data_IF_492097980021
#
_entry.id   IF_492097980021
#
_cell.length_a   1.000
_cell.length_b   1.000
_cell.length_c   1.000
_cell.angle_alpha   90.00
_cell.angle_beta   90.00
_cell.angle_gamma   90.00
#
_symmetry.space_group_name_H-M   'P 1'
#
loop_
_entity.id
_entity.type
_entity.pdbx_description
1 polymer ?
#
# COMPACT_ATOMS: atom_id res chain seq x y z
N UNK A 1 -7.55 -19.70 -12.80
CA UNK A 1 -6.26 -20.66 -12.76
C UNK A 1 -4.68 -19.98 -12.02
N UNK A 2 -5.16 -20.27 -10.51
CA UNK A 2 -3.55 -19.25 -10.01
C UNK A 2 -2.84 -20.23 -10.08
N UNK A 3 -2.26 -19.97 -11.67
CA UNK A 3 -0.91 -20.59 -12.03
C UNK A 3 0.14 -20.22 -11.54
N UNK A 4 -0.27 -18.83 -11.82
CA UNK A 4 1.31 -17.90 -11.40
C UNK A 4 0.84 -16.64 -10.34
N UNK A 5 0.80 -17.14 -9.36
CA UNK A 5 0.27 -15.88 -7.91
C UNK A 5 1.09 -14.74 -8.39
N UNK A 6 0.81 -14.22 -9.17
CA UNK A 6 1.12 -12.29 -9.46
C UNK A 6 0.07 -10.92 -9.61
N UNK A 7 0.84 -10.20 -8.67
CA UNK A 7 0.19 -8.82 -8.58
C UNK A 7 0.40 -8.83 -10.38
N UNK A 8 -0.39 -8.03 -11.32
CA UNK A 8 -0.75 -8.26 -12.33
C UNK A 8 -0.86 -6.67 -12.91
N UNK A 9 0.50 -6.09 -13.59
CA UNK A 9 -0.71 -4.65 -13.94
C UNK A 9 -1.75 -4.71 -14.71
N UNK A 10 -2.13 -5.34 -15.90
CA UNK A 10 -2.99 -5.79 -16.53
C UNK A 10 -4.72 -5.66 -15.82
N UNK A 11 -4.43 -6.27 -14.53
CA UNK A 11 -5.67 -6.20 -13.93
C UNK A 11 -6.39 -5.20 -13.35
N UNK A 12 -5.64 -3.63 -13.77
CA UNK A 12 -6.30 -2.50 -13.53
C UNK A 12 -7.39 -2.10 -14.39
N UNK A 13 -8.26 -1.17 -13.77
CA UNK A 13 -9.26 -0.86 -14.35
C UNK A 13 -9.15 0.31 -15.04
N UNK A 14 -9.61 0.31 -16.60
CA UNK A 14 -9.88 1.39 -17.22
C UNK A 14 -9.70 2.49 -16.94
N UNK A 15 -10.59 3.15 -15.60
CA UNK A 15 -10.25 4.82 -14.88
C UNK A 15 -9.17 4.64 -14.29
N UNK A 16 -8.34 3.29 -13.79
CA UNK A 16 -7.25 3.87 -13.01
C UNK A 16 -5.94 4.11 -14.11
N UNK A 17 -5.89 3.30 -15.56
CA UNK A 17 -5.10 3.72 -16.48
C UNK A 17 -5.78 5.12 -17.28
N UNK A 18 -6.71 5.67 -17.01
CA UNK A 18 -7.16 7.48 -17.72
C UNK A 18 -6.38 7.95 -16.74
N UNK A 19 -6.48 8.17 -15.42
CA UNK A 19 -5.89 8.75 -13.78
C UNK A 19 -4.58 8.51 -14.43
N UNK A 20 -3.76 7.52 -14.10
CA UNK A 20 -2.06 7.44 -14.50
C UNK A 20 -2.09 8.34 -15.66
N UNK A 21 -2.54 8.27 -17.07
CA UNK A 21 -2.20 8.86 -17.92
C UNK A 21 -2.43 10.01 -18.05
N UNK A 22 -3.89 10.98 -16.84
CA UNK A 22 -4.01 11.96 -16.56
C UNK A 22 -2.97 13.00 -15.80
N UNK A 23 -2.14 12.31 -14.88
CA UNK A 23 -1.28 12.24 -14.16
C UNK A 23 0.42 12.28 -14.43
N UNK A 24 0.75 11.80 -15.81
CA UNK A 24 2.12 11.73 -16.32
C UNK A 24 2.54 10.46 -15.40
N UNK A 25 1.82 9.49 -15.16
CA UNK A 25 2.25 8.23 -13.96
C UNK A 25 2.02 7.12 -14.96
N UNK A 26 3.50 6.36 -15.17
CA UNK A 26 3.84 5.13 -15.74
C UNK A 26 2.82 3.95 -15.63
N UNK A 27 2.22 3.01 -16.67
CA UNK A 27 1.52 1.63 -15.97
C UNK A 27 2.36 1.06 -14.63
N UNK A 28 1.77 1.08 -13.58
CA UNK A 28 2.43 0.67 -12.06
C UNK A 28 1.65 -0.35 -11.62
N UNK A 29 1.91 -1.00 -10.38
CA UNK A 29 1.15 -1.47 -9.27
C UNK A 29 1.61 -0.46 -8.58
N UNK A 30 0.66 -0.59 -7.22
CA UNK A 30 0.16 0.78 -6.11
C UNK A 30 0.46 -0.25 -4.96
N UNK A 31 1.31 0.48 -4.14
CA UNK A 31 1.54 -0.04 -2.63
C UNK A 31 1.66 1.05 -1.68
N UNK A 32 0.31 0.90 -0.41
CA UNK A 32 0.75 2.13 0.22
C UNK A 32 1.61 1.89 1.52
N UNK A 33 2.90 3.01 1.86
CA UNK A 33 3.80 2.46 2.86
C UNK A 33 3.29 2.75 4.52
N UNK A 34 3.62 1.97 5.19
CA UNK A 34 2.89 1.58 6.37
C UNK A 34 1.70 1.25 7.08
N UNK A 35 0.55 1.47 6.18
CA UNK A 35 -0.89 0.92 6.48
C UNK A 35 -1.35 0.66 5.62
N UNK A 36 -2.56 0.42 5.28
CA UNK A 36 -3.33 0.09 4.47
C UNK A 36 -4.80 1.28 4.26
N UNK A 37 -5.19 0.99 3.20
CA UNK A 37 -6.73 2.02 3.21
C UNK A 37 -7.92 1.08 3.41
N UNK A 38 -8.57 1.72 4.65
CA UNK A 38 -9.62 0.73 4.68
C UNK A 38 -10.53 0.62 4.20
N UNK A 39 -10.68 1.55 2.89
CA UNK A 39 -11.71 1.40 1.88
C UNK A 39 -11.53 0.31 0.99
N UNK A 40 -10.31 -0.13 0.85
CA UNK A 40 -9.83 -0.69 -0.03
C UNK A 40 -9.42 -2.82 1.05
N UNK A 41 -10.92 -3.69 0.27
CA UNK A 41 -10.38 -4.40 0.01
C UNK A 41 -10.19 -5.80 1.51
N UNK A 42 -10.65 -7.10 1.14
CA UNK A 42 -11.47 -8.10 2.47
C UNK A 42 -9.24 -9.04 2.47
N UNK A 43 -8.73 -8.14 1.93
CA UNK A 43 -7.41 -9.05 1.40
C UNK A 43 -6.28 -7.43 1.85
N UNK A 44 -5.01 -8.05 2.63
CA UNK A 44 -4.37 -7.08 2.88
C UNK A 44 -2.97 -7.65 2.63
N UNK A 45 -1.83 -7.68 1.91
CA UNK A 45 -0.46 -7.92 1.60
C UNK A 45 0.73 -6.92 2.18
N UNK A 46 1.31 -7.71 2.88
CA UNK A 46 2.56 -6.75 3.82
C UNK A 46 3.91 -7.37 2.91
N UNK A 47 5.03 -6.27 2.24
CA UNK A 47 6.35 -6.85 2.19
C UNK A 47 6.86 -5.72 2.87
N UNK A 48 8.32 -6.38 2.53
CA UNK A 48 9.39 -5.07 3.56
C UNK A 48 9.98 -4.46 2.51
N UNK A 49 10.54 -3.37 2.94
CA UNK A 49 10.49 -2.38 2.12
C UNK A 49 11.50 -2.26 1.09
N UNK A 50 12.82 -3.37 1.64
CA UNK A 50 13.56 -3.81 0.30
C UNK A 50 13.22 -4.45 -0.89
N UNK A 51 12.11 -5.18 -0.94
CA UNK A 51 12.16 -5.28 -2.06
C UNK A 51 11.74 -4.60 -2.97
N UNK A 52 11.47 -3.31 -2.80
CA UNK A 52 10.93 -2.36 -4.18
C UNK A 52 12.22 -1.15 -4.46
N UNK A 53 13.22 -1.20 -3.44
CA UNK A 53 14.18 -0.81 -3.86
C UNK A 53 15.03 -0.84 -5.09
N UNK A 54 15.06 -2.28 -5.22
CA UNK A 54 15.53 -2.43 -6.97
C UNK A 54 14.99 -3.01 -7.99
N UNK A 55 13.47 -2.07 -8.18
CA UNK A 55 12.72 -1.94 -8.98
C UNK A 55 12.74 -0.49 -9.67
N UNK A 56 12.12 -0.67 -10.67
CA UNK A 56 11.77 0.75 -11.70
C UNK A 56 10.22 1.21 -11.17
N UNK A 57 10.26 2.80 -11.08
CA UNK A 57 9.00 3.14 -10.45
C UNK A 57 9.59 4.39 -9.47
N UNK A 58 8.51 4.95 -8.73
CA UNK A 58 8.49 5.83 -7.44
C UNK A 58 7.69 5.74 -6.59
N UNK A 59 8.35 6.90 -5.93
CA UNK A 59 7.26 6.69 -4.89
C UNK A 59 6.74 8.54 -4.75
N UNK A 60 5.41 8.52 -3.98
CA UNK A 60 4.99 10.23 -3.33
C UNK A 60 3.98 10.09 -2.29
N UNK A 61 5.04 11.10 -1.31
CA UNK A 61 4.35 11.43 0.00
C UNK A 61 2.79 11.65 0.02
N UNK A 62 2.17 11.42 -0.78
CA UNK A 62 1.15 11.49 -1.19
C UNK A 62 -0.01 10.19 -1.51
N UNK A 63 -1.54 10.11 -1.41
CA UNK A 63 -1.98 9.42 -2.25
C UNK A 63 -2.75 9.87 -3.22
N UNK A 64 -2.29 9.53 -4.53
CA UNK A 64 -1.67 9.99 -5.63
C UNK A 64 -3.47 9.96 -7.05
N UNK A 65 -4.53 8.72 -6.16
CA UNK A 65 -5.31 9.24 -6.84
C UNK A 65 -6.38 9.60 -5.70
N UNK A 66 -5.79 9.87 -4.52
CA UNK A 66 -6.41 11.00 -3.90
C UNK A 66 -6.38 12.62 -4.05
N UNK A 67 -4.98 12.68 -4.91
CA UNK A 67 -4.44 14.11 -5.23
C UNK A 67 -5.43 14.28 -6.45
N UNK A 68 -5.58 13.45 -7.92
CA UNK A 68 -6.56 13.83 -8.64
C UNK A 68 -8.11 14.01 -8.35
N UNK A 69 -8.50 13.00 -7.27
CA UNK A 69 -9.82 13.18 -6.94
C UNK A 69 -10.16 14.54 -5.72
N UNK A 70 -9.07 15.61 -5.64
CA UNK A 70 -9.26 16.82 -4.38
C UNK A 70 -9.33 16.00 -3.37
N UNK A 71 -9.50 15.25 -2.40
CA UNK A 71 -8.87 14.62 -1.31
C UNK A 71 -7.45 15.06 -0.86
N UNK A 72 -6.71 15.53 -1.52
CA UNK A 72 -5.67 16.11 -1.16
C UNK A 72 -5.60 17.94 -1.30
N UNK A 73 -5.14 18.14 -0.16
CA UNK A 73 -5.46 20.04 0.03
C UNK A 73 -4.37 20.64 0.41
N UNK A 74 -3.65 21.43 -0.08
CA UNK A 74 -2.46 22.49 0.31
C UNK A 74 -2.18 23.06 -1.15
N UNK A 75 -1.35 24.30 -0.71
CA UNK A 75 -0.61 25.02 -1.88
C UNK A 75 0.12 24.21 -3.10
N UNK A 76 -0.18 24.40 -4.04
CA UNK A 76 -0.26 23.92 -5.34
C UNK A 76 -0.94 22.18 -5.46
N UNK A 77 -1.74 21.63 -4.97
CA UNK A 77 -2.66 20.55 -5.43
C UNK A 77 -3.24 21.02 -6.31
N UNK A 78 -3.72 22.24 -6.94
CA UNK A 78 -4.70 22.44 -7.74
C UNK A 78 -4.06 21.73 -8.95
N UNK A 79 -2.87 21.33 -9.49
CA UNK A 79 -2.47 21.15 -10.37
C UNK A 79 -1.43 19.98 -10.20
N UNK A 80 -2.15 19.17 -9.81
CA UNK A 80 -1.84 17.18 -9.72
C UNK A 80 -0.51 17.20 -10.67
N UNK A 81 -0.32 17.37 -11.87
CA UNK A 81 0.54 16.72 -12.91
C UNK A 81 1.98 17.20 -12.30
N UNK A 82 2.25 18.74 -12.30
CA UNK A 82 2.75 19.27 -11.71
C UNK A 82 3.41 18.57 -10.10
N UNK A 83 2.42 18.84 -9.69
CA UNK A 83 2.51 18.55 -7.91
C UNK A 83 3.16 17.10 -7.98
N UNK A 84 2.29 15.76 -8.75
CA UNK A 84 3.01 14.86 -8.93
C UNK A 84 4.45 14.48 -9.22
N UNK A 85 4.72 15.51 -10.16
CA UNK A 85 5.88 15.22 -10.88
C UNK A 85 7.39 15.93 -9.74
N UNK A 86 6.85 17.18 -8.98
CA UNK A 86 7.83 17.83 -7.96
C UNK A 86 8.04 16.95 -7.06
N UNK A 87 7.08 16.10 -6.28
CA UNK A 87 7.01 15.30 -5.22
C UNK A 87 7.68 14.31 -5.47
N UNK A 88 8.12 13.46 -6.31
CA UNK A 88 8.14 12.36 -7.20
C UNK A 88 9.46 11.71 -6.74
N UNK A 89 9.84 10.33 -6.24
CA UNK A 89 11.19 9.84 -5.65
C UNK A 89 11.29 8.76 -6.09
N UNK A 90 12.61 8.53 -6.56
CA UNK A 90 12.86 7.10 -7.08
C UNK A 90 12.71 6.40 -6.58
N UNK A 91 12.65 5.04 -6.64
CA UNK A 91 12.65 3.95 -5.70
C UNK A 91 13.51 3.84 -4.77
N UNK A 92 14.95 3.58 -5.53
CA UNK A 92 16.26 3.36 -4.99
C UNK A 92 16.32 4.59 -3.90
N UNK A 93 15.89 5.08 -3.41
CA UNK A 93 16.29 6.45 -2.99
C UNK A 93 14.64 6.49 -1.55
N UNK A 94 13.39 6.12 -1.88
CA UNK A 94 12.24 6.26 -1.31
C UNK A 94 12.31 5.83 0.03
N UNK A 95 13.41 5.46 0.44
CA UNK A 95 13.50 4.73 2.38
C UNK A 95 13.99 5.83 2.95
N UNK A 96 14.88 6.25 2.30
CA UNK A 96 15.52 7.25 3.02
C UNK A 96 14.67 8.56 3.15
N UNK A 97 13.96 8.72 1.69
CA UNK A 97 13.36 10.13 2.10
C UNK A 97 12.01 10.06 2.78
N UNK A 98 11.73 8.65 3.14
CA UNK A 98 10.82 8.35 3.60
C UNK A 98 11.07 8.43 5.41
N UNK A 99 11.86 8.01 5.64
CA UNK A 99 12.27 8.07 7.25
C UNK A 99 13.02 9.16 7.62
N UNK A 100 13.59 10.58 6.85
CA UNK A 100 13.63 11.92 6.70
C UNK A 100 11.90 12.46 7.09
N UNK A 101 11.41 11.90 6.12
CA UNK A 101 9.47 12.60 6.29
C UNK A 101 9.20 12.13 7.48
N UNK A 102 8.86 10.69 8.40
CA UNK A 102 8.33 10.41 9.17
C UNK A 102 9.65 11.36 10.55
N UNK A 103 10.68 11.14 10.68
CA UNK A 103 11.04 11.85 11.67
C UNK A 103 11.24 13.43 11.68
N UNK A 104 11.11 13.84 10.53
CA UNK A 104 10.76 15.91 10.59
C UNK A 104 9.48 15.69 11.70
N UNK A 105 8.10 15.04 10.48
CA UNK A 105 6.90 15.28 10.74
C UNK A 105 6.10 14.69 11.55
N UNK A 106 6.60 13.44 12.14
CA UNK A 106 5.38 12.97 12.93
C UNK A 106 5.61 12.45 14.04
N UNK A 107 5.03 11.83 15.31
CA UNK A 107 5.93 11.78 16.50
C UNK A 107 6.85 10.80 16.27
N UNK A 108 6.60 9.85 15.78
CA UNK A 108 7.42 7.99 15.89
C UNK A 108 6.94 7.53 14.07
N UNK A 109 7.13 6.97 13.86
CA UNK A 109 7.05 5.56 13.14
C UNK A 109 5.60 4.87 13.30
N UNK A 110 5.43 4.52 14.31
CA UNK A 110 4.28 3.42 14.93
C UNK A 110 3.06 5.02 14.87
N UNK A 111 3.23 6.33 15.01
CA UNK A 111 2.54 7.60 14.79
C UNK A 111 1.53 7.43 13.13
N UNK A 112 2.61 7.71 12.54
CA UNK A 112 1.94 7.32 11.36
C UNK A 112 1.91 6.30 10.58
N UNK A 113 2.17 5.16 11.05
CA UNK A 113 1.59 3.85 10.69
C UNK A 113 0.35 3.76 11.49
N UNK A 114 -0.25 4.02 12.42
CA UNK A 114 -1.84 4.21 13.22
C UNK A 114 -2.79 5.18 12.87
N UNK A 115 -1.87 5.84 12.10
CA UNK A 115 -2.66 7.01 11.02
C UNK A 115 -2.61 8.21 12.11
N UNK A 116 -2.09 8.80 12.88
CA UNK A 116 -1.90 9.97 13.66
C UNK A 116 -1.66 11.02 13.05
N UNK A 117 -2.05 12.10 13.16
CA UNK A 117 -1.93 13.35 12.39
C UNK A 117 -0.40 14.17 12.52
N UNK A 118 0.34 13.98 11.64
CA UNK A 118 1.46 14.95 11.71
C UNK A 118 1.64 16.15 12.43
N UNK A 119 2.81 16.61 13.48
CA UNK A 119 2.86 17.27 14.65
C UNK A 119 3.22 18.73 14.13
N UNK A 120 3.99 18.96 13.16
CA UNK A 120 4.16 19.74 11.77
C UNK A 120 3.90 20.28 10.58
N UNK A 121 3.77 21.31 10.17
CA UNK A 121 3.34 21.26 8.48
C UNK A 121 4.96 20.74 7.47
N UNK A 122 4.06 20.47 6.22
CA UNK A 122 5.34 20.69 5.48
C UNK A 122 4.68 22.32 4.89
N UNK A 123 6.08 22.43 3.79
CA UNK A 123 5.54 23.69 3.33
C UNK A 123 4.33 23.83 2.41
N UNK A 124 3.54 23.21 2.07
CA UNK A 124 2.62 23.25 1.08
C UNK A 124 1.13 23.44 2.18
N UNK A 125 2.03 23.58 3.39
CA UNK A 125 0.05 23.59 4.14
C UNK A 125 -0.49 22.25 3.77
N UNK A 126 -0.25 21.03 3.31
CA UNK A 126 -1.05 19.57 3.55
C UNK A 126 -1.05 18.82 4.91
N UNK A 127 -0.14 18.76 5.35
CA UNK A 127 -0.30 17.82 6.52
C UNK A 127 -1.33 18.14 7.36
N UNK A 128 -1.31 19.42 7.52
CA UNK A 128 -1.79 19.98 8.90
C UNK A 128 -3.20 20.84 8.50
N UNK A 129 -3.39 20.41 6.81
CA UNK A 129 -4.81 21.21 6.43
C UNK A 129 -6.48 20.90 7.26
N UNK A 130 -7.20 21.57 7.69
CA UNK A 130 -8.11 20.78 8.34
C UNK A 130 -9.06 19.86 8.06
N UNK A 131 -9.22 20.34 6.23
CA UNK A 131 -10.02 19.34 5.50
C UNK A 131 -9.45 17.60 5.12
N UNK A 132 -8.02 17.64 5.02
CA UNK A 132 -7.00 16.52 4.87
C UNK A 132 -7.05 15.28 5.55
N UNK A 133 -7.41 13.88 5.01
CA UNK A 133 -7.54 13.10 5.97
C UNK A 133 -6.11 12.23 5.64
N UNK A 134 -6.07 11.20 6.00
CA UNK A 134 -5.05 10.60 5.78
C UNK A 134 -4.43 10.43 4.20
N UNK A 135 -4.72 9.74 3.56
CA UNK A 135 -4.33 10.47 2.31
C UNK A 135 -3.70 11.24 1.90
N UNK A 136 -3.76 12.42 2.30
CA UNK A 136 -2.92 13.56 2.24
C UNK A 136 -1.27 12.95 2.88
N UNK A 137 -1.00 12.53 3.46
CA UNK A 137 0.44 12.15 4.12
C UNK A 137 0.75 10.46 4.09
N UNK A 138 -0.37 9.83 3.55
CA UNK A 138 -0.09 8.27 2.79
C UNK A 138 1.35 8.19 1.99
N UNK A 139 2.40 7.91 2.26
CA UNK A 139 3.39 7.74 1.00
C UNK A 139 2.82 6.33 -0.08
N UNK A 140 2.83 6.85 -1.14
CA UNK A 140 2.24 5.49 -2.29
C UNK A 140 3.38 5.12 -3.14
N UNK A 141 3.39 3.94 -3.49
CA UNK A 141 4.79 3.36 -4.44
C UNK A 141 4.18 3.00 -5.61
N UNK A 142 4.71 3.26 -6.70
CA UNK A 142 4.44 3.02 -7.87
C UNK A 142 5.48 2.40 -8.85
N UNK A 143 5.20 1.02 -8.72
CA UNK A 143 6.14 0.00 -9.42
C UNK A 143 5.86 -0.58 -10.76
N UNK A 144 6.69 -0.02 -11.25
CA UNK A 144 6.34 -0.61 -13.23
C UNK A 144 6.76 -2.28 -13.53
N UNK A 145 7.15 -2.79 -12.88
CA UNK A 145 7.11 -4.30 -13.21
C UNK A 145 5.79 -5.35 -12.14
N UNK A 146 5.67 -6.51 -12.98
CA UNK A 146 4.77 -7.23 -12.01
C UNK A 146 5.12 -8.18 -11.00
N UNK A 147 4.65 -8.03 -9.96
CA UNK A 147 5.19 -8.71 -8.58
C UNK A 147 4.75 -10.48 -7.93
N UNK A 148 5.43 -10.71 -8.03
CA UNK A 148 5.40 -11.97 -6.94
C UNK A 148 4.45 -11.91 -5.82
N UNK A 149 3.11 -12.26 -5.76
CA UNK A 149 2.49 -12.17 -4.37
C UNK A 149 3.63 -12.72 -3.26
N UNK A 150 4.07 -13.79 -3.54
CA UNK A 150 4.48 -14.89 -2.11
C UNK A 150 6.03 -14.05 -2.22
N UNK A 151 6.68 -13.25 -3.15
CA UNK A 151 8.38 -12.68 -2.81
C UNK A 151 8.16 -11.46 -2.09
N UNK A 152 9.23 -11.76 -1.06
CA UNK A 152 9.29 -10.75 0.42
C UNK A 152 8.04 -10.60 0.66
N UNK A 153 6.55 -11.59 0.92
CA UNK A 153 5.89 -11.34 2.07
C UNK A 153 6.25 -11.46 2.93
N UNK A 154 5.83 -10.77 3.91
CA UNK A 154 5.79 -10.25 5.32
C UNK A 154 4.99 -10.51 5.73
N UNK A 155 3.35 -10.48 5.71
CA UNK A 155 1.93 -10.89 6.09
C UNK A 155 0.78 -10.73 5.34
N UNK A 156 -0.06 -11.79 5.33
CA UNK A 156 -1.18 -11.80 4.63
C UNK A 156 -2.17 -11.63 5.59
N UNK A 157 -2.84 -10.32 5.92
CA UNK A 157 -4.20 -10.67 6.62
C UNK A 157 -5.84 -10.60 5.72
N UNK A 158 -6.37 -11.27 6.23
CA UNK A 158 -7.56 -11.36 4.99
C UNK A 158 -9.10 -11.68 6.09
N UNK A 159 -10.38 -11.70 5.46
CA UNK A 159 -11.19 -11.51 6.19
C UNK A 159 -11.35 -13.31 5.81
N UNK A 160 -12.29 -14.28 6.87
CA UNK A 160 -12.61 -15.27 6.91
C UNK A 160 -13.34 -15.90 5.50
N UNK A 161 -13.92 -15.27 4.87
CA UNK A 161 -15.02 -15.66 3.54
C UNK A 161 -13.68 -16.06 2.80
N UNK A 162 -12.67 -15.15 2.33
CA UNK A 162 -11.78 -14.93 1.64
C UNK A 162 -10.88 -16.10 1.84
N UNK A 163 -9.96 -16.45 3.37
CA UNK A 163 -9.53 -17.65 4.06
C UNK A 163 -9.85 -19.20 3.78
N UNK A 164 -11.08 -19.01 3.46
CA UNK A 164 -12.09 -20.14 3.06
C UNK A 164 -11.83 -20.74 1.51
N UNK A 165 -11.83 -19.27 0.79
CA UNK A 165 -12.12 -19.38 -0.76
C UNK A 165 -10.69 -19.84 -1.13
N UNK A 166 -9.42 -19.33 -0.27
CA UNK A 166 -8.23 -19.72 -1.06
C UNK A 166 -7.48 -21.51 -0.42
N UNK A 167 -8.38 -21.89 0.91
CA UNK A 167 -8.07 -22.72 1.49
C UNK A 167 -9.12 -23.61 0.08
N UNK A 168 -9.94 -23.53 -0.23
CA UNK A 168 -11.09 -24.65 -1.17
C UNK A 168 -10.09 -24.50 -2.88
N UNK A 169 -9.46 -23.52 -3.33
CA UNK A 169 -9.21 -23.07 -4.38
C UNK A 169 -7.63 -24.41 -4.26
N UNK A 170 -7.22 -24.10 -3.14
CA UNK A 170 -5.61 -24.78 -3.03
C UNK A 170 -5.74 -26.44 -2.35
N UNK A 171 -7.04 -27.09 -2.65
CA UNK A 171 -7.48 -28.08 -2.28
C UNK A 171 -7.79 -28.71 -4.20
N UNK A 172 -7.46 -27.86 -4.77
CA UNK A 172 -7.59 -28.55 -6.51
C UNK A 172 -6.87 -28.26 -7.11
N UNK A 173 -5.69 -27.63 -6.51
CA UNK A 173 -4.36 -27.06 -6.87
C UNK A 173 -3.07 -28.62 -6.81
N UNK A 174 -2.19 -29.24 -8.02
CA UNK A 174 -1.23 -29.96 -7.91
C UNK A 174 -0.65 -30.00 -6.48
N UNK A 175 -0.04 -30.86 -5.69
CA UNK A 175 0.24 -31.01 -4.00
C UNK A 175 1.73 -29.73 -4.28
N UNK A 176 2.41 -29.78 -5.41
CA UNK A 176 3.75 -28.91 -5.02
C UNK A 176 3.29 -27.51 -5.91
N UNK A 177 2.26 -27.23 -6.40
CA UNK A 177 2.06 -25.89 -6.23
C UNK A 177 0.96 -25.41 -5.16
N UNK A 178 0.52 -26.18 -4.14
CA UNK A 178 -0.55 -25.80 -3.14
C UNK A 178 0.71 -25.85 -2.30
N UNK A 179 2.05 -26.61 -1.72
CA UNK A 179 2.82 -26.28 -1.04
C UNK A 179 3.15 -25.32 -0.33
N UNK A 180 3.41 -24.46 -1.09
CA UNK A 180 4.10 -23.13 -0.34
C UNK A 180 3.08 -22.44 -0.24
N UNK A 181 1.98 -22.64 -0.35
CA UNK A 181 0.62 -21.42 0.11
C UNK A 181 0.03 -22.04 1.17
N UNK A 182 0.25 -23.74 1.66
CA UNK A 182 -0.04 -24.35 2.97
C UNK A 182 1.05 -23.84 4.16
N UNK A 183 2.45 -23.97 3.60
CA UNK A 183 3.60 -23.53 4.52
C UNK A 183 2.97 -21.90 4.91
N UNK A 184 2.74 -21.06 4.07
CA UNK A 184 2.22 -19.73 4.43
C UNK A 184 0.66 -19.17 5.44
N UNK A 185 -0.17 -20.33 4.99
CA UNK A 185 -1.48 -20.63 5.69
C UNK A 185 -1.16 -21.40 7.12
N UNK A 186 -0.22 -21.66 7.50
CA UNK A 186 0.05 -22.62 8.75
C UNK A 186 1.06 -21.91 9.67
N UNK A 187 1.39 -20.76 9.12
CA UNK A 187 2.76 -19.87 8.90
C UNK A 187 1.85 -18.95 9.96
N UNK A 188 2.76 -17.69 11.38
CA UNK A 188 2.24 -16.81 11.70
C UNK A 188 2.22 -15.32 11.23
N UNK A 189 2.54 -15.60 9.78
CA UNK A 189 2.49 -14.31 8.75
C UNK A 189 0.93 -14.41 8.11
N UNK A 190 0.29 -15.25 7.96
CA UNK A 190 -1.21 -15.45 7.99
C UNK A 190 -2.32 -15.16 9.05
N UNK A 191 -3.09 -14.37 8.80
CA UNK A 191 -3.79 -13.79 9.94
C UNK A 191 -5.51 -13.75 9.01
N UNK A 192 -6.16 -14.48 10.20
CA UNK A 192 -7.58 -13.78 9.36
C UNK A 192 -8.50 -13.36 10.54
N UNK A 193 -8.98 -12.30 9.97
CA UNK A 193 -9.89 -11.49 10.87
C UNK A 193 -10.88 -12.28 11.61
N UNK A 194 -11.81 -11.86 12.79
CA UNK A 194 -12.28 -12.30 13.36
C UNK A 194 -13.96 -12.62 12.63
N UNK A 195 -14.61 -13.56 13.16
CA UNK A 195 -15.93 -13.73 12.05
C UNK A 195 -17.06 -12.44 12.21
N UNK A 196 -17.53 -11.78 10.77
CA UNK A 196 -18.45 -10.75 10.65
C UNK A 196 -17.70 -9.74 10.77
N UNK A 197 -15.97 -9.39 11.00
CA UNK A 197 -15.43 -8.39 10.78
C UNK A 197 -15.66 -7.39 9.47
N UNK A 198 -15.62 -6.16 9.36
CA UNK A 198 -15.71 -5.22 8.12
C UNK A 198 -14.27 -5.32 7.67
N UNK A 199 -14.36 -4.70 6.41
CA UNK A 199 -13.09 -4.26 5.61
C UNK A 199 -11.64 -3.95 6.66
N UNK A 200 -12.52 -2.51 6.97
CA UNK A 200 -11.19 -2.01 7.88
C UNK A 200 -10.26 -3.01 8.77
N UNK A 201 -11.20 -3.71 9.63
CA UNK A 201 -10.59 -4.67 10.64
C UNK A 201 -9.54 -5.10 10.62
N UNK A 202 -9.10 -5.47 8.79
CA UNK A 202 -8.02 -6.46 8.67
C UNK A 202 -7.15 -5.64 8.28
N UNK A 203 -7.24 -4.54 7.59
CA UNK A 203 -6.15 -3.02 7.60
C UNK A 203 -5.84 -2.60 9.30
N UNK A 204 -6.27 -2.77 10.47
CA UNK A 204 -6.22 -2.52 11.38
C UNK A 204 -5.65 -3.42 11.95
N UNK A 205 -6.01 -4.96 11.67
CA UNK A 205 -4.67 -5.81 12.46
C UNK A 205 -3.16 -5.85 11.68
N UNK A 206 -3.54 -5.54 10.31
CA UNK A 206 -2.25 -5.19 9.61
C UNK A 206 -0.92 -4.33 9.93
N UNK A 207 -1.47 -3.16 10.41
CA UNK A 207 -1.15 -1.83 10.64
C UNK A 207 -0.59 -2.14 12.37
N UNK A 208 -1.15 -2.99 13.30
CA UNK A 208 -1.08 -3.33 14.27
C UNK A 208 0.00 -4.54 14.58
N UNK A 209 -0.05 -5.17 13.21
CA UNK A 209 1.56 -5.95 12.75
C UNK A 209 2.87 -5.15 12.56
N UNK A 210 2.14 -4.14 11.77
CA UNK A 210 3.69 -3.46 11.29
C UNK A 210 4.45 -2.53 12.26
N UNK A 211 3.39 -2.11 13.00
CA UNK A 211 3.69 -0.94 14.21
C UNK A 211 4.80 -1.76 15.77
N UNK A 212 4.66 -3.04 15.48
CA UNK A 212 5.30 -4.07 16.20
C UNK A 212 6.70 -3.81 15.58
N UNK A 213 6.56 -3.77 14.73
CA UNK A 213 8.25 -4.29 13.39
C UNK A 213 9.28 -2.73 13.60
N UNK A 214 8.39 -1.67 14.18
CA UNK A 214 9.47 -0.62 14.21
C UNK A 214 9.73 0.30 15.68
#
# INVERSE_FOLDING_TARGET
>A
MIRDPRLLRSSKTEITRETERALGIGDSLYFYVGHACPEFGQIVLVYAPEWSTFELGGATPFDTGGLRLGYVNGSGTEDAVSYCKNHRVDLPKWVDEFTTYIATYFSTTSAYVLGERARIDDSTGRLLHPKNTRRAWTWELQVEADHDVLANLKLLCVQPEVSEAIRRVLRTLPEDEAAVWVDLLSSPAFRVAPAGAEAPVVCGMAEEVISTWL
#
